data_IF_333481057844
#
_entry.id   IF_333481057844
#
_cell.length_a   1.000
_cell.length_b   1.000
_cell.length_c   1.000
_cell.angle_alpha   90.00
_cell.angle_beta   90.00
_cell.angle_gamma   90.00
#
_symmetry.space_group_name_H-M   'P 1'
#
loop_
_entity.id
_entity.type
_entity.pdbx_description
1 polymer ?
#
# COMPACT_ATOMS: atom_id res chain seq x y z
N UNK A 1 -2.07 -27.35 30.39
CA UNK A 1 -1.52 -25.88 29.87
C UNK A 1 -2.60 -24.96 28.79
N UNK A 2 -3.76 -24.88 28.90
CA UNK A 2 -4.55 -23.86 27.89
C UNK A 2 -3.95 -22.99 27.40
N UNK A 3 -2.57 -23.08 26.56
CA UNK A 3 -2.28 -21.52 26.19
C UNK A 3 -4.00 -20.68 25.44
N UNK A 4 -4.37 -19.43 26.47
CA UNK A 4 -4.86 -18.55 26.15
C UNK A 4 -4.17 -17.71 24.80
N UNK A 5 -4.40 -17.93 23.86
CA UNK A 5 -4.25 -17.16 22.58
C UNK A 5 -4.88 -15.84 23.01
N UNK A 6 -3.88 -14.56 22.49
CA UNK A 6 -4.79 -13.70 22.55
C UNK A 6 -5.00 -13.05 21.61
N UNK A 7 -6.59 -13.53 21.48
CA UNK A 7 -7.60 -12.95 20.48
C UNK A 7 -7.42 -11.60 20.26
N UNK A 8 -7.27 -10.48 20.66
CA UNK A 8 -7.30 -9.36 20.04
C UNK A 8 -5.84 -8.92 19.27
N UNK A 9 -5.01 -9.91 18.74
CA UNK A 9 -3.61 -9.46 17.95
C UNK A 9 -4.37 -10.26 16.61
N UNK A 10 -3.80 -9.66 15.41
CA UNK A 10 -3.73 -10.77 14.14
C UNK A 10 -2.23 -10.94 14.20
N UNK A 11 -2.26 -12.42 13.98
CA UNK A 11 -0.99 -12.97 13.32
C UNK A 11 -1.19 -13.64 12.49
N UNK A 12 0.43 -13.72 11.34
CA UNK A 12 0.02 -13.95 10.27
C UNK A 12 1.01 -15.28 10.65
N UNK A 13 0.46 -16.27 10.03
CA UNK A 13 0.85 -17.28 10.05
C UNK A 13 1.91 -17.94 9.36
N UNK A 14 3.50 -18.08 9.75
CA UNK A 14 4.27 -18.17 9.77
C UNK A 14 5.17 -17.21 8.60
N UNK A 15 4.61 -16.24 8.46
CA UNK A 15 5.36 -14.91 7.78
C UNK A 15 5.55 -13.81 9.20
N UNK A 16 7.15 -13.08 8.13
CA UNK A 16 7.12 -12.22 8.96
C UNK A 16 5.92 -10.96 8.15
N UNK A 17 5.46 -10.00 9.41
CA UNK A 17 4.25 -9.14 9.52
C UNK A 17 4.92 -7.80 9.74
N UNK A 18 4.74 -6.78 9.24
CA UNK A 18 4.79 -5.50 9.37
C UNK A 18 3.18 -4.54 9.67
N UNK A 19 3.56 -3.58 8.94
CA UNK A 19 2.55 -2.88 9.59
C UNK A 19 1.12 -2.70 8.65
N UNK A 20 -0.07 -2.56 9.40
CA UNK A 20 -1.65 -3.01 8.59
C UNK A 20 -2.21 -1.98 7.80
N UNK A 21 -1.95 -2.43 6.36
CA UNK A 21 -1.88 -1.37 5.35
C UNK A 21 -3.48 -0.98 4.58
N UNK A 22 -4.62 -1.64 4.77
CA UNK A 22 -5.93 -1.41 4.47
C UNK A 22 -6.59 -2.00 5.86
N UNK A 23 -7.74 -1.47 5.88
CA UNK A 23 -8.68 -1.31 7.09
C UNK A 23 -10.10 -0.83 6.73
N UNK A 24 -11.03 -1.84 6.39
CA UNK A 24 -12.31 -1.51 6.14
C UNK A 24 -13.57 -2.53 6.71
N UNK A 25 -14.68 -1.58 6.24
CA UNK A 25 -15.99 -2.50 7.43
C UNK A 25 -16.40 -2.83 5.33
N UNK A 26 -16.50 -3.76 5.16
CA UNK A 26 -16.83 -4.41 3.71
C UNK A 26 -17.80 -5.37 3.80
N UNK A 27 -18.88 -5.47 2.84
CA UNK A 27 -19.87 -6.55 2.94
C UNK A 27 -19.95 -7.84 4.74
N UNK A 28 -20.07 -6.49 5.15
CA UNK A 28 -20.86 -7.39 6.42
C UNK A 28 -19.61 -8.40 7.49
N UNK A 29 -18.45 -7.19 7.09
CA UNK A 29 -16.88 -7.82 7.59
C UNK A 29 -15.66 -6.88 7.61
N UNK A 30 -15.40 -7.15 8.60
CA UNK A 30 -13.67 -6.41 8.61
C UNK A 30 -12.76 -6.73 8.18
N UNK A 31 -11.99 -6.23 7.24
CA UNK A 31 -11.07 -6.64 6.55
C UNK A 31 -9.89 -5.64 6.80
N UNK A 32 -9.07 -6.92 7.23
CA UNK A 32 -7.83 -5.83 7.45
C UNK A 32 -6.49 -6.80 6.27
N UNK A 33 -5.71 -5.22 6.04
CA UNK A 33 -4.60 -5.96 5.31
C UNK A 33 -3.33 -5.67 5.66
N UNK A 34 -2.24 -6.85 5.80
CA UNK A 34 -1.11 -6.09 6.25
C UNK A 34 -0.07 -6.31 5.65
N UNK A 35 0.98 -5.70 5.59
CA UNK A 35 2.59 -6.14 4.96
C UNK A 35 3.31 -7.64 5.47
N UNK A 36 3.30 -8.09 4.73
CA UNK A 36 4.23 -9.69 5.04
C UNK A 36 5.29 -10.32 3.97
N UNK A 37 5.97 -11.03 4.24
CA UNK A 37 6.85 -11.28 3.22
C UNK A 37 6.71 -13.06 3.97
N UNK A 38 6.05 -13.86 2.57
CA UNK A 38 5.35 -14.83 2.95
C UNK A 38 6.52 -16.14 2.83
N UNK A 39 7.53 -15.79 2.24
CA UNK A 39 8.80 -16.88 2.04
C UNK A 39 9.84 -17.01 3.34
N UNK A 40 9.23 -16.54 4.34
CA UNK A 40 10.23 -16.75 5.71
C UNK A 40 9.87 -15.41 6.71
N UNK A 41 10.47 -15.78 8.04
CA UNK A 41 10.42 -14.77 8.83
C UNK A 41 11.63 -13.41 8.86
N UNK A 42 11.42 -13.16 8.17
CA UNK A 42 12.65 -11.66 7.46
C UNK A 42 11.56 -10.79 6.77
N UNK A 43 12.23 -9.68 6.46
CA UNK A 43 12.21 -8.49 5.10
C UNK A 43 12.23 -9.41 3.69
N UNK A 44 11.85 -9.08 3.03
CA UNK A 44 11.98 -8.81 1.32
C UNK A 44 10.77 -8.53 0.75
N UNK A 45 11.02 -9.16 -0.22
CA UNK A 45 9.70 -8.28 -1.11
C UNK A 45 8.54 -8.89 -0.64
N UNK A 46 7.55 -7.36 -0.37
CA UNK A 46 6.68 -7.25 0.21
C UNK A 46 5.29 -7.89 -0.55
N UNK A 47 4.31 -8.31 0.13
CA UNK A 47 2.97 -9.04 -0.14
C UNK A 47 1.96 -8.16 0.61
N UNK A 48 0.87 -8.00 0.30
CA UNK A 48 -0.08 -7.94 1.53
C UNK A 48 -1.24 -9.24 1.93
N UNK A 49 -1.07 -9.49 2.89
CA UNK A 49 -1.61 -10.44 3.79
C UNK A 49 -3.30 -10.04 4.21
N UNK A 50 -4.00 -11.22 3.94
CA UNK A 50 -5.54 -10.72 4.39
C UNK A 50 -6.05 -11.69 5.24
N UNK A 51 -7.13 -10.64 6.47
CA UNK A 51 -8.36 -11.00 7.65
C UNK A 51 -8.57 -10.88 7.18
N UNK A 52 -9.89 -11.61 7.36
CA UNK A 52 -11.46 -11.19 7.93
C UNK A 52 -11.81 -11.14 9.41
N UNK A 53 -12.80 -10.40 9.56
CA UNK A 53 -13.51 -10.60 11.18
C UNK A 53 -15.18 -10.25 11.23
N UNK A 54 -15.82 -10.79 12.02
CA UNK A 54 -17.17 -10.14 12.20
C UNK A 54 -17.39 -9.18 13.32
N UNK A 55 -16.46 -9.63 14.29
CA UNK A 55 -16.74 -9.21 15.86
C UNK A 55 -15.33 -8.21 15.99
N UNK A 56 -14.27 -8.05 15.02
CA UNK A 56 -12.93 -7.66 15.91
C UNK A 56 -12.42 -8.23 16.89
N UNK A 57 -12.70 -9.59 17.21
CA UNK A 57 -11.81 -10.07 17.92
C UNK A 57 -11.53 -11.74 17.36
N UNK A 58 -11.86 -12.10 16.88
CA UNK A 58 -11.58 -12.98 15.95
C UNK A 58 -11.64 -12.66 14.36
N UNK A 59 -10.38 -13.41 14.07
CA UNK A 59 -10.30 -12.99 12.92
C UNK A 59 -9.82 -14.77 11.66
N UNK A 60 -10.81 -14.32 11.18
CA UNK A 60 -10.09 -15.49 9.83
C UNK A 60 -9.05 -14.81 9.10
N UNK A 61 -8.05 -15.91 8.83
CA UNK A 61 -6.46 -15.37 7.59
C UNK A 61 -7.17 -16.03 6.15
N UNK A 62 -7.25 -15.08 5.21
CA UNK A 62 -7.76 -15.62 3.91
C UNK A 62 -6.77 -15.66 2.99
N UNK A 63 -5.23 -15.82 3.46
CA UNK A 63 -3.86 -15.84 2.73
C UNK A 63 -3.77 -14.89 1.65
N UNK A 64 -2.93 -14.79 1.07
CA UNK A 64 -2.07 -13.05 0.32
C UNK A 64 -3.20 -12.92 -0.78
N UNK A 65 -3.38 -11.77 -0.22
CA UNK A 65 -4.24 -10.76 -1.16
C UNK A 65 -3.55 -9.89 -2.85
N UNK A 66 -2.14 -9.70 -2.26
CA UNK A 66 -1.44 -9.16 -3.11
C UNK A 66 0.19 -9.64 -3.26
N UNK A 67 0.67 -9.67 -4.76
CA UNK A 67 1.71 -10.36 -4.68
C UNK A 67 2.42 -9.12 -5.61
N UNK A 68 4.02 -8.91 -5.88
CA UNK A 68 4.59 -8.61 -7.18
C UNK A 68 4.07 -9.24 -8.60
N UNK A 69 3.60 -8.45 -9.58
CA UNK A 69 3.01 -9.27 -10.37
C UNK A 69 3.28 -7.98 -11.84
N UNK A 70 3.26 -7.10 -11.42
CA UNK A 70 3.52 -6.16 -12.81
C UNK A 70 5.18 -5.27 -12.64
N UNK A 71 5.16 -4.34 -13.91
CA UNK A 71 6.19 -4.11 -13.69
C UNK A 71 6.23 -2.79 -12.47
N UNK A 72 5.21 -2.36 -12.08
CA UNK A 72 5.36 -0.90 -11.11
C UNK A 72 5.34 -1.81 -9.39
N UNK A 73 5.34 -2.52 -9.57
CA UNK A 73 6.09 -3.51 -8.05
C UNK A 73 6.22 -4.59 -8.09
N UNK A 74 6.97 -5.10 -8.86
CA UNK A 74 7.95 -6.43 -9.32
C UNK A 74 8.31 -6.58 -8.02
N UNK A 75 9.20 -5.78 -7.52
CA UNK A 75 10.03 -5.81 -5.95
C UNK A 75 9.06 -5.37 -4.58
N UNK A 76 8.23 -5.46 -4.69
CA UNK A 76 7.17 -4.94 -3.60
C UNK A 76 5.84 -4.49 -3.38
N UNK A 77 4.85 -5.30 -2.80
CA UNK A 77 3.62 -3.77 -2.38
C UNK A 77 3.93 -3.53 -1.34
N UNK A 78 3.97 -2.59 -1.04
CA UNK A 78 4.12 -1.15 0.18
C UNK A 78 3.01 -1.41 0.82
N UNK A 79 2.73 -0.41 1.74
CA UNK A 79 1.62 0.27 2.09
C UNK A 79 0.62 1.47 1.87
N UNK A 80 -0.58 0.92 2.13
CA UNK A 80 -2.10 1.86 1.08
C UNK A 80 -3.28 1.80 1.96
N UNK A 81 -3.74 1.98 1.33
CA UNK A 81 -5.67 2.32 1.76
C UNK A 81 -6.29 1.48 1.04
N UNK A 82 -7.71 0.85 1.27
CA UNK A 82 -9.09 0.80 1.10
C UNK A 82 -10.01 1.38 1.25
N UNK A 83 -10.96 1.05 0.60
CA UNK A 83 -11.86 2.02 -0.30
C UNK A 83 -13.10 1.05 -0.82
N UNK A 84 -14.47 1.64 -0.55
CA UNK A 84 -15.83 1.15 -1.39
C UNK A 84 -16.44 1.65 -1.90
N UNK A 85 -16.39 1.48 -3.34
CA UNK A 85 -17.97 2.61 -3.63
C UNK A 85 -18.57 1.09 -4.93
N UNK A 86 -19.82 0.90 -4.85
CA UNK A 86 -20.74 0.45 -5.06
C UNK A 86 -20.88 -1.39 -5.29
N UNK A 87 -20.22 -1.49 -4.40
CA UNK A 87 -20.27 -2.41 -3.72
C UNK A 87 -18.62 -3.45 -4.45
N UNK A 88 -17.74 -2.75 -4.71
CA UNK A 88 -16.49 -2.98 -5.66
C UNK A 88 -15.50 -2.83 -4.14
N UNK A 89 -14.75 -3.21 -4.13
CA UNK A 89 -13.61 -3.10 -3.46
C UNK A 89 -12.31 -2.26 -4.13
N UNK A 90 -11.66 -1.65 -3.26
CA UNK A 90 -10.35 -0.59 -4.03
C UNK A 90 -9.15 -0.66 -3.03
N UNK A 91 -8.16 -1.18 -3.49
CA UNK A 91 -7.33 -1.55 -2.78
C UNK A 91 -6.27 -0.56 -3.33
N UNK A 92 -5.31 0.50 -3.09
CA UNK A 92 -4.48 1.33 -3.19
C UNK A 92 -3.38 1.28 -2.75
N UNK A 93 -2.08 1.20 -3.34
CA UNK A 93 -0.39 0.87 -2.29
C UNK A 93 0.54 1.53 -3.27
N UNK A 94 1.46 1.56 -2.87
CA UNK A 94 2.63 1.88 -3.35
C UNK A 94 3.49 0.76 -4.10
N UNK A 95 3.62 0.26 -5.21
CA UNK A 95 4.17 -0.29 -5.94
C UNK A 95 5.78 -0.34 -6.29
N UNK A 96 7.26 -1.08 -5.85
CA UNK A 96 8.55 -0.27 -5.38
C UNK A 96 8.66 -1.45 -6.52
N UNK A 97 9.64 -0.82 -7.50
CA UNK A 97 10.49 -1.45 -8.91
C UNK A 97 11.74 -1.28 -8.26
N UNK A 98 13.11 -2.25 -8.17
CA UNK A 98 14.29 -2.34 -7.96
C UNK A 98 15.05 -1.63 -9.15
N UNK A 99 15.74 -0.38 -9.72
CA UNK A 99 16.71 -0.01 -10.67
C UNK A 99 17.94 -0.90 -10.40
N UNK A 100 18.31 -0.89 -9.21
CA UNK A 100 19.54 -2.06 -9.28
C UNK A 100 19.70 -3.10 -7.81
N UNK A 101 19.61 -4.88 -8.37
CA UNK A 101 19.42 -5.41 -7.43
C UNK A 101 20.68 -5.96 -6.46
N UNK A 102 20.40 -5.91 -4.95
CA UNK A 102 21.95 -6.48 -5.06
C UNK A 102 21.98 -7.84 -5.15
N UNK A 103 23.19 -8.32 -5.29
CA UNK A 103 23.62 -9.70 -6.35
C UNK A 103 24.01 -11.00 -5.11
N UNK A 104 23.68 -10.38 -3.87
CA UNK A 104 23.80 -11.34 -2.79
C UNK A 104 22.32 -11.57 -2.10
N UNK A 105 21.78 -10.88 -2.57
CA UNK A 105 19.80 -11.26 -1.75
C UNK A 105 18.81 -9.96 -3.07
N UNK A 106 18.30 -10.96 -3.82
CA UNK A 106 17.70 -9.90 -4.42
C UNK A 106 16.43 -9.98 -4.20
N UNK A 107 16.26 -9.72 -2.64
CA UNK A 107 15.01 -9.45 -1.94
C UNK A 107 15.30 -7.54 -1.51
N UNK A 108 16.42 -7.43 -1.72
CA UNK A 108 16.95 -5.77 -1.43
C UNK A 108 17.55 -5.16 -2.27
N UNK A 109 17.17 -3.93 -2.71
CA UNK A 109 18.32 -3.11 -3.21
C UNK A 109 19.46 -2.86 -2.94
N UNK A 110 20.25 -2.66 -4.28
CA UNK A 110 21.56 -1.55 -3.73
C UNK A 110 21.52 -0.31 -3.85
N UNK A 111 22.01 0.13 -3.24
CA UNK A 111 22.55 1.79 -3.30
C UNK A 111 21.05 2.22 -2.99
N UNK A 112 20.05 2.52 -2.24
CA UNK A 112 18.63 2.62 -2.25
C UNK A 112 18.32 2.99 -4.18
N UNK A 113 18.82 2.33 -4.81
CA UNK A 113 18.18 2.64 -6.59
C UNK A 113 17.12 2.07 -7.18
N UNK A 114 15.85 2.51 -6.26
CA UNK A 114 14.37 2.04 -6.60
C UNK A 114 13.41 3.28 -6.93
N UNK A 115 12.37 2.68 -7.62
CA UNK A 115 11.12 3.91 -8.16
C UNK A 115 9.79 3.22 -7.52
N UNK A 116 9.08 4.26 -7.20
CA UNK A 116 7.86 4.18 -6.42
C UNK A 116 6.74 4.44 -7.30
N UNK A 117 5.61 3.63 -7.67
CA UNK A 117 4.49 3.84 -8.12
C UNK A 117 3.70 3.99 -7.80
N UNK A 118 2.16 4.22 -7.62
CA UNK A 118 0.79 4.00 -7.16
C UNK A 118 -0.04 2.89 -8.03
N UNK A 119 -0.45 2.01 -7.17
CA UNK A 119 -0.88 0.96 -7.87
C UNK A 119 -2.45 0.59 -7.21
N UNK A 120 -3.12 -0.18 -8.21
CA UNK A 120 -4.91 0.21 -7.43
C UNK A 120 -5.00 -1.29 -8.30
N UNK A 121 -5.77 -2.22 -7.30
CA UNK A 121 -7.09 -3.40 -7.45
C UNK A 121 -7.98 -3.26 -6.56
N UNK A 122 -8.99 -4.02 -7.74
CA UNK A 122 -10.35 -3.86 -7.22
C UNK A 122 -10.78 -5.71 -7.57
N UNK A 123 -11.19 -5.90 -6.43
CA UNK A 123 -12.52 -6.95 -6.14
C UNK A 123 -14.19 -6.81 -6.10
N UNK A 124 -14.82 -8.11 -6.33
CA UNK A 124 -15.93 -7.62 -6.45
C UNK A 124 -16.70 -8.30 -5.13
N UNK A 125 -15.95 -9.40 -4.15
CA UNK A 125 -16.50 -9.77 -2.74
C UNK A 125 -15.37 -9.39 -1.71
N UNK A 126 -14.41 -8.51 -2.14
CA UNK A 126 -13.80 -8.55 -1.04
C UNK A 126 -12.57 -9.79 -0.67
N UNK A 127 -12.75 -10.65 -0.95
CA UNK A 127 -12.00 -12.21 -0.98
C UNK A 127 -11.10 -12.79 -2.04
N UNK A 128 -11.62 -12.84 -3.39
CA UNK A 128 -10.67 -12.73 -4.80
C UNK A 128 -10.10 -11.50 -5.12
N UNK A 129 -8.53 -11.74 -5.18
CA UNK A 129 -7.47 -10.20 -5.99
C UNK A 129 -6.89 -10.81 -7.18
N UNK A 130 -7.21 -10.66 -8.60
CA UNK A 130 -6.74 -11.42 -9.48
C UNK A 130 -5.58 -10.58 -9.88
N UNK A 131 -4.31 -10.54 -9.30
CA UNK A 131 -3.09 -9.78 -9.54
C UNK A 131 -2.68 -9.73 -10.86
N UNK A 132 -3.15 -10.45 -11.66
CA UNK A 132 -2.75 -10.19 -13.35
C UNK A 132 -3.66 -9.42 -14.40
N UNK A 133 -5.05 -9.46 -13.68
CA UNK A 133 -5.71 -9.02 -15.11
C UNK A 133 -6.73 -7.56 -13.98
N UNK A 134 -6.59 -7.49 -12.52
CA UNK A 134 -7.23 -6.49 -12.16
C UNK A 134 -6.62 -5.25 -11.72
N UNK A 135 -5.20 -5.41 -11.72
CA UNK A 135 -4.11 -4.78 -11.02
C UNK A 135 -3.34 -3.86 -12.37
N UNK A 136 -3.35 -2.35 -11.51
CA UNK A 136 -3.17 -1.29 -12.73
C UNK A 136 -2.22 -0.31 -12.01
N UNK A 137 -1.49 0.36 -12.90
CA UNK A 137 -0.36 1.15 -12.11
C UNK A 137 -1.16 2.78 -12.41
N UNK A 138 -1.78 3.48 -11.50
CA UNK A 138 -2.59 4.40 -11.60
C UNK A 138 -1.47 6.01 -11.38
N UNK A 139 -0.76 6.26 -10.87
CA UNK A 139 0.15 7.25 -10.54
C UNK A 139 1.35 6.46 -11.27
N UNK A 140 2.22 7.10 -12.13
CA UNK A 140 3.55 6.55 -12.48
C UNK A 140 4.67 7.14 -11.19
N UNK A 141 5.98 6.61 -11.38
CA UNK A 141 7.11 7.48 -10.79
C UNK A 141 6.96 9.05 -10.59
N UNK A 142 7.27 9.56 -9.69
CA UNK A 142 7.79 11.26 -10.45
C UNK A 142 8.68 11.57 -11.08
N UNK A 143 8.73 11.96 -11.88
CA UNK A 143 9.73 12.46 -12.96
C UNK A 143 10.19 13.96 -12.35
N UNK A 144 9.27 15.01 -11.68
CA UNK A 144 9.95 16.13 -11.73
C UNK A 144 9.91 16.44 -10.23
N UNK A 145 11.58 16.96 -10.05
CA UNK A 145 12.13 16.63 -8.75
C UNK A 145 11.27 17.83 -7.67
N UNK A 146 11.02 18.64 -8.54
CA UNK A 146 9.99 19.59 -7.32
C UNK A 146 9.08 19.97 -7.09
N UNK A 147 8.38 18.18 -7.77
CA UNK A 147 6.84 18.22 -7.01
C UNK A 147 7.39 16.77 -6.19
N UNK A 148 8.31 16.12 -6.33
CA UNK A 148 8.83 15.33 -5.30
C UNK A 148 9.47 14.06 -5.45
N UNK A 149 9.62 12.88 -4.96
CA UNK A 149 11.06 11.74 -5.36
C UNK A 149 10.11 10.77 -5.89
N UNK A 150 11.31 9.84 -6.94
CA UNK A 150 10.75 9.23 -7.71
C UNK A 150 10.48 7.58 -6.81
N UNK A 151 11.28 7.60 -6.41
CA UNK A 151 11.78 6.70 -5.12
C UNK A 151 11.04 6.92 -3.82
N UNK A 152 10.55 8.41 -3.05
CA UNK A 152 10.13 8.17 -1.92
C UNK A 152 9.04 8.84 -1.54
N UNK A 153 8.12 8.26 -2.53
CA UNK A 153 6.60 8.46 -2.59
C UNK A 153 5.84 7.37 -2.48
N UNK A 154 4.81 7.15 -1.16
CA UNK A 154 4.48 6.05 -0.99
C UNK A 154 2.99 6.90 -0.14
N UNK A 155 2.07 5.36 0.49
CA UNK A 155 1.33 5.32 1.32
C UNK A 155 -0.01 5.85 0.86
N UNK A 156 -0.43 5.86 0.05
CA UNK A 156 -1.74 6.38 -0.65
C UNK A 156 -2.44 6.23 0.19
N UNK A 157 -3.03 7.41 1.07
CA UNK A 157 -4.44 7.01 1.39
C UNK A 157 -5.66 7.97 0.26
N UNK A 158 -6.34 6.95 0.49
CA UNK A 158 -7.79 7.88 -0.48
C UNK A 158 -9.15 7.82 0.44
N UNK A 159 -9.85 8.60 0.10
CA UNK A 159 -11.02 9.05 0.72
C UNK A 159 -11.84 9.76 0.18
N UNK A 160 -13.85 9.85 0.01
CA UNK A 160 -14.41 10.53 -0.60
C UNK A 160 -14.61 11.78 0.42
N UNK A 161 -14.54 12.93 -0.82
CA UNK A 161 -14.81 14.19 -0.48
C UNK A 161 -16.08 14.92 -0.70
N UNK A 162 -16.68 16.01 -1.08
CA UNK A 162 -17.93 16.48 -1.47
C UNK A 162 -18.41 16.21 -2.53
N UNK A 163 -17.24 16.78 -3.80
CA UNK A 163 -17.03 16.51 -4.98
C UNK A 163 -16.68 15.50 -5.68
N UNK A 164 -15.61 15.12 -4.92
CA UNK A 164 -14.91 13.88 -5.57
C UNK A 164 -13.78 13.00 -4.98
N UNK A 165 -13.43 11.90 -5.41
CA UNK A 165 -12.24 11.31 -4.65
C UNK A 165 -11.08 11.37 -4.45
N UNK A 166 -10.37 12.08 -3.38
CA UNK A 166 -9.02 12.07 -2.99
C UNK A 166 -8.44 11.41 -2.39
N UNK A 167 -6.91 12.02 -2.52
CA UNK A 167 -5.66 10.67 -2.18
C UNK A 167 -4.86 11.71 -2.15
N UNK A 168 -4.12 11.18 -0.82
CA UNK A 168 -2.81 11.82 -0.37
C UNK A 168 -1.28 11.00 -0.25
N UNK A 169 -0.36 11.90 -0.98
CA UNK A 169 1.06 10.64 -0.66
C UNK A 169 2.19 11.31 0.15
N UNK A 170 2.59 10.56 0.95
CA UNK A 170 3.94 11.12 1.42
C UNK A 170 4.93 10.90 0.40
N UNK A 171 5.94 11.92 0.61
CA UNK A 171 7.08 12.70 -0.13
C UNK A 171 8.04 13.14 0.24
N UNK A 172 9.21 13.73 -0.21
CA UNK A 172 9.93 14.71 0.19
C UNK A 172 10.38 15.73 -1.25
N UNK A 173 10.27 16.80 -1.04
CA UNK A 173 10.95 17.60 -1.96
C UNK A 173 12.78 17.71 -2.77
N UNK A 174 13.23 18.22 -2.78
CA UNK A 174 14.60 18.68 -3.34
C UNK A 174 14.95 19.64 -1.68
N UNK A 175 14.50 20.30 -1.66
CA UNK A 175 15.03 20.78 0.08
C UNK A 175 15.01 19.92 1.04
N UNK A 176 15.31 18.94 0.98
CA UNK A 176 15.35 17.41 2.07
C UNK A 176 14.00 17.47 3.26
N UNK A 177 12.84 17.93 2.89
CA UNK A 177 11.92 18.48 4.02
C UNK A 177 10.30 17.05 3.00
N UNK A 178 9.81 16.87 4.21
CA UNK A 178 8.71 15.82 3.77
C UNK A 178 7.67 16.66 3.03
N UNK A 179 6.54 15.98 2.23
CA UNK A 179 5.70 17.21 1.60
C UNK A 179 4.68 16.14 1.46
N UNK A 180 3.40 16.70 1.42
CA UNK A 180 2.05 15.92 1.37
C UNK A 180 2.06 16.10 -0.79
N UNK A 181 1.28 15.21 -1.13
CA UNK A 181 0.90 15.63 -2.47
C UNK A 181 -0.49 15.43 -2.24
N UNK A 182 -1.48 15.76 -3.13
CA UNK A 182 -2.80 15.40 -3.29
C UNK A 182 -3.32 15.73 -4.75
N UNK A 183 -4.21 14.37 -4.78
CA UNK A 183 -4.98 14.01 -6.07
C UNK A 183 -5.94 14.02 -5.95
N UNK A 184 -6.97 14.10 -7.32
CA UNK A 184 -8.46 14.17 -7.53
C UNK A 184 -8.57 12.99 -8.46
N UNK A 185 -9.75 12.98 -8.19
CA UNK A 185 -10.49 11.17 -9.34
C UNK A 185 -11.99 11.80 -9.04
N UNK A 186 -12.80 11.74 -9.93
CA UNK A 186 -13.75 11.22 -10.30
C UNK A 186 -14.32 10.10 -10.09
N UNK A 187 -13.55 8.91 -10.69
CA UNK A 187 -14.18 7.66 -11.29
C UNK A 187 -13.15 6.27 -10.25
N UNK A 188 -11.95 6.91 -9.07
CA UNK A 188 -11.29 6.20 -8.63
C UNK A 188 -10.15 5.78 -9.18
N UNK A 189 -10.15 5.28 -10.39
CA UNK A 189 -8.94 5.16 -11.49
C UNK A 189 -7.89 5.65 -12.57
N UNK A 190 -8.88 7.27 -12.85
CA UNK A 190 -7.76 8.49 -13.23
C UNK A 190 -7.72 9.57 -12.04
N UNK A 191 -6.69 9.99 -11.91
CA UNK A 191 -6.13 10.51 -10.58
C UNK A 191 -5.39 12.02 -11.40
N UNK A 192 -6.12 13.00 -10.94
CA UNK A 192 -5.12 14.11 -11.57
C UNK A 192 -4.35 15.10 -10.03
N UNK A 193 -3.29 15.38 -10.48
CA UNK A 193 -2.74 16.02 -9.06
C UNK A 193 -3.11 17.78 -9.07
N UNK A 194 -3.28 17.64 -7.94
CA UNK A 194 -3.77 19.09 -7.27
C UNK A 194 -3.10 19.81 -6.76
N UNK A 195 -2.24 19.46 -6.05
CA UNK A 195 -1.23 20.58 -5.01
C UNK A 195 -0.60 19.56 -4.25
N UNK A 196 0.56 20.25 -3.85
CA UNK A 196 1.48 20.06 -2.57
C UNK A 196 1.78 20.85 -1.42
N UNK A 197 1.31 20.11 -0.02
CA UNK A 197 1.68 20.93 1.11
C UNK A 197 2.95 20.29 1.86
N UNK A 198 3.92 21.37 2.18
CA UNK A 198 5.69 20.90 2.59
C UNK A 198 5.79 22.14 3.74
N UNK A 199 6.05 21.87 4.97
CA UNK A 199 6.83 23.43 5.60
C UNK A 199 7.97 22.62 6.55
N UNK A 200 8.83 23.74 6.05
CA UNK A 200 10.00 23.52 6.98
C UNK A 200 10.07 22.95 8.06
N UNK A 201 10.84 21.90 8.40
CA UNK A 201 11.32 21.57 9.77
C UNK A 201 10.64 20.69 10.27
N UNK A 202 9.61 19.84 9.25
CA UNK A 202 8.64 18.93 9.77
C UNK A 202 9.03 17.65 9.43
N UNK A 203 10.53 17.62 9.34
CA UNK A 203 11.19 15.90 9.05
C UNK A 203 11.01 15.51 7.29
N UNK A 204 11.91 14.91 6.99
CA UNK A 204 12.23 14.47 6.08
C UNK A 204 11.50 13.98 5.20
N UNK A 205 10.41 12.97 5.98
CA UNK A 205 9.48 12.49 5.21
C UNK A 205 8.36 12.29 6.39
N UNK A 206 7.04 12.13 5.37
CA UNK A 206 5.78 11.96 5.83
C UNK A 206 5.31 11.06 5.65
N UNK A 207 5.21 9.74 6.60
CA UNK A 207 4.55 8.19 6.44
C UNK A 207 3.22 7.99 6.74
N UNK A 208 2.74 7.23 6.34
CA UNK A 208 1.27 6.70 6.52
C UNK A 208 0.25 8.30 6.85
N UNK A 209 -0.11 9.39 6.03
CA UNK A 209 -0.36 10.79 6.40
C UNK A 209 -2.12 10.37 6.77
#
# INVERSE_FOLDING_TARGET
>A
HTMTTNTIHIKAPGCWMNDPNGFIYYKGKYHMFYQCFPYGPRWGRMHWGHAVSEDLVHWEHKGIALFPSKRGDRDGCFSGSAVEQDGKLYLYYTGVSYLLEDPEDTNLCLDDQFVSAQMMITSEDGIHFDNIKDKREIIAPIGEREMGDAAHTRDPKVWRGEDAWYMVLGTHGNDGNGRLLFYRSADLENWSYVNAVSKSGFGWMWECP
#
